data_IF_773449689505
#
_entry.id   IF_773449689505
#
_cell.length_a   1.000
_cell.length_b   1.000
_cell.length_c   1.000
_cell.angle_alpha   90.00
_cell.angle_beta   90.00
_cell.angle_gamma   90.00
#
_symmetry.space_group_name_H-M   'P 1'
#
loop_
_entity.id
_entity.type
_entity.pdbx_description
1 polymer ?
#
# COMPACT_ATOMS: atom_id res chain seq x y z
N UNK A 1 -18.92 -8.34 -12.73
CA UNK A 1 -17.65 -8.88 -13.22
C UNK A 1 -17.12 -9.38 -12.56
N UNK A 2 -17.17 -10.81 -12.93
CA UNK A 2 -16.14 -12.47 -12.26
C UNK A 2 -14.53 -11.64 -11.95
N UNK A 3 -13.79 -11.79 -10.72
CA UNK A 3 -12.47 -11.74 -10.18
C UNK A 3 -11.50 -10.60 -10.68
N UNK A 4 -11.66 -9.37 -10.38
CA UNK A 4 -10.76 -8.39 -9.99
C UNK A 4 -9.71 -9.18 -8.73
N UNK A 5 -8.89 -10.11 -9.15
CA UNK A 5 -8.14 -10.73 -8.05
C UNK A 5 -7.01 -9.83 -8.46
N UNK A 6 -6.68 -8.58 -8.05
CA UNK A 6 -5.84 -7.62 -7.82
C UNK A 6 -4.20 -8.77 -7.38
N UNK A 7 -3.27 -8.30 -8.15
CA UNK A 7 -1.86 -8.80 -7.55
C UNK A 7 -1.97 -8.35 -6.19
N UNK A 8 -1.95 -7.38 -5.57
CA UNK A 8 -1.87 -6.63 -4.73
C UNK A 8 -3.09 -6.53 -3.64
N UNK A 9 -3.15 -6.42 -2.81
CA UNK A 9 -4.05 -6.04 -1.21
C UNK A 9 -2.98 -4.70 -0.36
N UNK A 10 -3.93 -3.63 0.30
CA UNK A 10 -3.13 -2.48 0.76
C UNK A 10 -3.58 -2.66 2.19
N UNK A 11 -2.76 -2.31 2.71
CA UNK A 11 -2.48 -2.34 4.41
C UNK A 11 -3.63 -1.03 4.59
N UNK A 12 -4.93 -1.59 5.51
CA UNK A 12 -5.70 -0.46 6.13
C UNK A 12 -5.05 0.45 6.62
N UNK A 13 -3.90 0.24 7.54
CA UNK A 13 -2.88 0.80 8.76
C UNK A 13 -2.27 1.94 7.84
N UNK A 14 -1.48 1.71 7.14
CA UNK A 14 -0.40 2.70 6.37
C UNK A 14 -0.50 2.50 4.56
N UNK A 15 -1.32 2.04 4.07
CA UNK A 15 -1.90 2.21 2.44
C UNK A 15 -0.62 1.40 1.66
N UNK A 16 0.49 0.63 2.36
CA UNK A 16 1.61 -0.16 1.72
C UNK A 16 0.72 -1.16 0.88
N UNK A 17 1.32 -1.44 -0.36
CA UNK A 17 0.66 -2.54 -1.30
C UNK A 17 1.38 -3.70 -1.07
N UNK A 18 1.25 -4.82 -0.79
CA UNK A 18 1.53 -6.11 -0.34
C UNK A 18 0.99 -7.24 -1.35
N UNK A 19 1.92 -8.12 -1.61
CA UNK A 19 1.20 -9.46 -2.65
C UNK A 19 -0.18 -10.31 -1.50
N UNK A 20 -0.55 -10.91 -1.89
CA UNK A 20 -1.70 -11.68 -1.55
C UNK A 20 -1.31 -12.78 -0.41
N UNK A 21 -0.34 -12.96 -0.94
CA UNK A 21 0.05 -14.26 0.45
C UNK A 21 0.83 -13.37 1.39
N UNK A 22 1.24 -12.05 1.29
CA UNK A 22 2.17 -11.29 2.80
C UNK A 22 0.84 -11.63 3.58
N UNK A 23 1.37 -12.21 4.74
CA UNK A 23 0.74 -12.30 6.21
C UNK A 23 0.52 -11.20 6.98
N UNK A 24 1.92 -10.24 7.20
CA UNK A 24 2.08 -9.17 7.83
C UNK A 24 2.61 -8.46 6.81
N UNK A 25 1.91 -7.02 7.04
CA UNK A 25 2.30 -5.72 6.42
C UNK A 25 3.69 -5.82 6.82
N UNK A 26 5.34 -5.58 5.79
CA UNK A 26 6.21 -5.25 6.22
C UNK A 26 6.64 -3.78 6.65
N UNK A 27 5.70 -3.04 6.60
CA UNK A 27 6.07 -1.56 6.86
C UNK A 27 5.55 -0.89 7.97
N UNK A 28 4.05 -1.70 8.47
CA UNK A 28 3.85 -1.26 9.70
C UNK A 28 3.35 -2.41 10.69
N UNK A 29 4.02 -3.49 10.34
CA UNK A 29 3.42 -4.90 11.29
C UNK A 29 1.93 -5.49 11.53
N UNK A 30 0.91 -4.36 10.77
CA UNK A 30 -0.63 -5.13 10.66
C UNK A 30 -0.87 -6.19 9.94
N UNK A 31 -1.77 -6.63 9.90
CA UNK A 31 -2.47 -7.55 9.66
C UNK A 31 -3.58 -8.10 8.98
N UNK A 32 -4.27 -6.73 8.79
CA UNK A 32 -5.70 -6.13 8.41
C UNK A 32 -5.49 -5.19 7.20
N UNK A 33 -5.57 -5.57 5.87
CA UNK A 33 -5.52 -5.11 4.98
C UNK A 33 -6.73 -5.35 3.85
N UNK A 34 -7.16 -4.81 2.82
CA UNK A 34 -8.35 -4.39 1.71
C UNK A 34 -7.74 -5.18 0.08
N UNK A 35 -8.53 -5.57 -0.26
CA UNK A 35 -8.85 -6.26 -1.67
C UNK A 35 -9.21 -4.55 -2.45
N UNK A 36 -9.92 -3.99 -1.59
CA UNK A 36 -10.79 -2.20 -2.47
C UNK A 36 -9.61 -1.47 -2.21
N UNK A 37 -8.81 -1.42 -3.33
CA UNK A 37 -7.58 0.58 -3.22
C UNK A 37 -8.21 0.44 -4.68
N UNK A 38 -7.36 2.25 -4.81
CA UNK A 38 -7.21 2.82 -5.54
C UNK A 38 -6.10 3.65 -5.90
N UNK A 39 -5.48 3.61 -7.09
CA UNK A 39 -4.20 4.76 -7.40
C UNK A 39 -3.07 3.67 -6.62
N UNK A 40 -1.95 4.11 -7.63
CA UNK A 40 -0.57 3.34 -6.89
C UNK A 40 0.65 4.26 -6.79
N UNK A 41 1.07 4.99 -6.02
CA UNK A 41 2.26 5.63 -5.32
C UNK A 41 3.56 5.03 -5.06
N UNK A 42 4.57 5.03 -6.01
CA UNK A 42 5.58 4.32 -5.63
C UNK A 42 6.80 5.16 -5.07
N UNK A 43 6.98 5.30 -3.93
CA UNK A 43 8.18 6.14 -3.00
C UNK A 43 9.73 5.44 -3.04
N UNK A 44 10.63 5.75 -3.99
CA UNK A 44 11.61 5.71 -4.19
C UNK A 44 12.78 6.29 -2.82
N UNK A 45 12.02 7.52 -2.86
CA UNK A 45 12.81 8.43 -1.99
C UNK A 45 12.51 9.20 -1.04
N UNK A 46 12.29 8.43 0.17
CA UNK A 46 11.74 9.67 1.43
C UNK A 46 11.89 10.50 1.93
N UNK A 47 12.68 11.05 0.73
CA UNK A 47 13.27 12.72 1.19
C UNK A 47 12.09 13.82 -0.34
N UNK A 48 11.47 13.08 -0.99
CA UNK A 48 10.44 13.73 -2.14
C UNK A 48 9.78 14.10 -1.78
N UNK A 49 9.67 15.48 -2.60
CA UNK A 49 8.42 15.83 -1.98
C UNK A 49 7.20 15.59 -1.96
N UNK A 50 6.74 14.60 -3.39
CA UNK A 50 5.46 12.92 -3.26
C UNK A 50 5.58 12.52 -1.61
N UNK A 51 6.45 11.88 -1.56
CA UNK A 51 6.59 11.25 0.01
C UNK A 51 6.70 12.16 1.51
N UNK A 52 7.00 13.31 1.09
CA UNK A 52 6.79 14.16 2.32
C UNK A 52 5.15 14.59 2.30
N UNK A 53 4.57 14.45 1.10
CA UNK A 53 2.59 14.93 1.02
C UNK A 53 2.01 14.04 1.05
N UNK A 54 2.70 12.49 1.04
CA UNK A 54 2.03 10.90 1.46
C UNK A 54 1.85 11.03 2.90
N UNK A 55 3.26 11.85 3.68
CA UNK A 55 3.49 10.56 4.97
C UNK A 55 4.14 9.60 5.02
N UNK A 56 4.69 9.26 3.72
CA UNK A 56 5.40 8.02 3.55
C UNK A 56 6.90 7.98 3.89
N UNK A 57 7.47 7.60 5.18
CA UNK A 57 8.61 7.08 5.61
C UNK A 57 9.73 6.25 5.25
N UNK A 58 8.78 4.77 4.36
CA UNK A 58 9.85 3.91 3.96
C UNK A 58 9.81 4.04 3.14
N UNK A 59 10.40 3.55 1.79
CA UNK A 59 10.69 3.25 0.15
C UNK A 59 9.47 2.01 0.28
N UNK A 60 8.56 2.34 -0.16
CA UNK A 60 7.40 1.24 -0.71
C UNK A 60 6.58 1.69 -1.77
N UNK A 61 5.65 0.68 -2.12
CA UNK A 61 4.69 0.95 -3.28
C UNK A 61 2.99 1.19 -2.41
N UNK A 62 2.91 2.24 -2.19
CA UNK A 62 1.32 2.53 -1.82
C UNK A 62 0.45 2.64 -2.56
N UNK A 63 -1.06 2.25 -1.59
CA UNK A 63 -2.35 2.93 -2.46
C UNK A 63 -2.68 4.57 -1.99
N UNK A 64 -3.26 4.91 -3.00
CA UNK A 64 -4.02 6.52 -2.90
C UNK A 64 -4.60 6.27 -1.85
N UNK A 65 -5.81 5.39 -2.36
CA UNK A 65 -7.24 5.48 -1.83
C UNK A 65 -7.20 3.63 -1.18
N UNK A 66 -7.81 3.50 -0.14
CA UNK A 66 -7.98 2.21 0.53
C UNK A 66 -9.28 2.30 1.44
N UNK A 67 -10.19 1.28 0.88
CA UNK A 67 -11.90 1.15 1.22
C UNK A 67 -12.04 -0.15 2.30
#
# INVERSE_FOLDING_TARGET
>A
MPGKNKEFKACKNCRALVTQDTPKCPVCGSISFSDDWSGIVIILDPQSETAKLFGATVPWRYAVIVK
#
